data_IF_376375727435
#
_entry.id   IF_376375727435
#
_cell.length_a   1.000
_cell.length_b   1.000
_cell.length_c   1.000
_cell.angle_alpha   90.00
_cell.angle_beta   90.00
_cell.angle_gamma   90.00
#
_symmetry.space_group_name_H-M   'P 1'
#
loop_
_entity.id
_entity.type
_entity.pdbx_description
1 polymer ?
#
# COMPACT_ATOMS: atom_id res chain seq x y z
N UNK A 1 19.10 28.10 -14.97
CA UNK A 1 18.46 26.67 -15.21
C UNK A 1 18.89 25.61 -13.57
N UNK A 2 17.74 25.75 -12.71
CA UNK A 2 17.90 25.02 -11.05
C UNK A 2 17.85 23.81 -11.43
N UNK A 3 18.39 22.71 -11.27
CA UNK A 3 18.68 21.74 -10.87
C UNK A 3 18.29 21.91 -9.17
N UNK A 4 17.14 20.94 -8.61
CA UNK A 4 17.63 19.98 -7.39
C UNK A 4 17.55 18.63 -7.65
N UNK A 5 18.81 18.63 -7.85
CA UNK A 5 18.97 16.97 -7.43
C UNK A 5 18.81 16.50 -5.41
N UNK A 6 17.77 16.34 -5.18
CA UNK A 6 17.86 15.58 -3.39
C UNK A 6 16.45 14.90 -3.72
N UNK A 7 17.36 13.86 -3.16
CA UNK A 7 16.52 12.51 -2.37
C UNK A 7 15.70 12.59 -1.86
N UNK A 8 14.49 13.46 -1.64
CA UNK A 8 13.38 13.43 -0.68
C UNK A 8 12.05 12.62 -0.82
N UNK A 9 11.92 11.97 -0.05
CA UNK A 9 10.62 11.17 0.03
C UNK A 9 9.35 12.18 0.32
N UNK A 10 8.16 12.01 -0.20
CA UNK A 10 7.40 12.28 0.52
C UNK A 10 7.08 13.29 1.92
N UNK A 11 7.30 15.29 1.78
CA UNK A 11 7.36 15.53 2.74
C UNK A 11 5.92 15.27 4.12
N UNK A 12 6.07 15.10 4.99
CA UNK A 12 4.98 14.80 5.96
C UNK A 12 3.80 15.23 5.71
N UNK A 13 3.64 16.42 5.45
CA UNK A 13 1.93 16.92 4.54
C UNK A 13 1.67 16.03 3.76
N UNK A 14 2.04 15.84 3.11
CA UNK A 14 1.72 14.90 1.64
C UNK A 14 1.48 13.57 2.16
N UNK A 15 2.18 12.73 3.25
CA UNK A 15 1.78 11.58 3.47
C UNK A 15 0.26 11.37 4.89
N UNK A 16 0.71 12.52 5.24
CA UNK A 16 -0.37 13.43 5.87
C UNK A 16 -1.82 13.33 4.89
N UNK A 17 -2.04 14.17 3.84
CA UNK A 17 -2.89 13.84 3.09
C UNK A 17 -3.40 12.32 2.46
N UNK A 18 -2.35 11.49 1.93
CA UNK A 18 -2.62 10.57 1.44
C UNK A 18 -3.61 9.15 2.50
N UNK A 19 -2.87 9.48 4.17
CA UNK A 19 -3.38 9.19 4.75
C UNK A 19 -4.97 9.00 5.11
N UNK A 20 -5.15 10.27 5.26
CA UNK A 20 -6.75 10.44 5.68
C UNK A 20 -7.32 9.90 3.90
N UNK A 21 -6.64 10.07 2.94
CA UNK A 21 -7.34 9.97 1.61
C UNK A 21 -7.75 8.14 1.66
N UNK A 22 -6.61 7.55 2.20
CA UNK A 22 -6.74 5.88 2.27
C UNK A 22 -7.62 5.68 3.73
N UNK A 23 -8.79 6.17 4.14
CA UNK A 23 -9.47 5.96 4.48
C UNK A 23 -10.97 6.46 4.12
N UNK A 24 -10.76 7.09 2.84
CA UNK A 24 -11.64 7.33 2.14
C UNK A 24 -12.26 5.81 1.19
N UNK A 25 -13.29 6.34 0.65
CA UNK A 25 -13.99 5.00 -0.16
C UNK A 25 -13.52 4.86 -1.51
N UNK A 26 -12.90 5.75 -1.58
CA UNK A 26 -11.75 6.29 -3.14
C UNK A 26 -10.10 5.43 -2.78
N UNK A 27 -9.55 5.15 -1.62
CA UNK A 27 -8.74 4.83 -1.35
C UNK A 27 -7.31 6.01 -1.44
N UNK A 28 -6.10 6.02 -1.49
CA UNK A 28 -4.96 6.70 -1.90
C UNK A 28 -4.84 6.93 -3.64
N UNK A 29 -3.82 8.46 -3.39
CA UNK A 29 -3.67 8.00 -5.03
C UNK A 29 -2.71 6.83 -5.52
N UNK A 30 -2.17 6.84 -7.06
CA UNK A 30 -1.72 6.05 -7.50
C UNK A 30 -0.19 6.33 -6.95
N UNK A 31 0.80 5.48 -6.02
CA UNK A 31 1.63 5.34 -5.54
C UNK A 31 2.79 4.34 -6.38
N UNK A 32 3.99 5.11 -6.32
CA UNK A 32 4.87 4.22 -6.75
C UNK A 32 5.13 2.82 -5.73
N UNK A 33 6.13 2.23 -5.43
CA UNK A 33 6.79 1.20 -4.44
C UNK A 33 6.84 1.59 -3.53
N UNK A 34 8.04 2.64 -3.44
CA UNK A 34 8.47 3.27 -2.61
C UNK A 34 7.90 4.50 -1.57
N UNK A 35 6.93 5.36 -2.82
CA UNK A 35 6.12 6.07 -1.89
C UNK A 35 4.73 4.93 -0.59
N UNK A 36 4.72 4.19 -1.55
CA UNK A 36 3.15 3.15 -0.86
C UNK A 36 4.15 2.46 0.32
N UNK A 37 5.18 1.83 0.34
CA UNK A 37 6.11 1.79 1.81
C UNK A 37 6.42 2.74 2.77
N UNK A 38 6.53 3.76 2.04
CA UNK A 38 6.80 4.95 3.21
C UNK A 38 5.30 5.06 4.00
N UNK A 39 4.22 5.39 2.90
CA UNK A 39 2.68 5.41 3.64
C UNK A 39 2.71 4.40 4.40
N UNK A 40 2.82 3.04 4.22
CA UNK A 40 2.38 2.00 4.96
C UNK A 40 2.98 1.91 6.17
N UNK A 41 4.86 2.57 6.70
CA UNK A 41 5.38 2.73 7.73
C UNK A 41 4.60 3.86 8.69
N UNK A 42 4.36 5.07 7.56
CA UNK A 42 3.86 6.14 8.19
C UNK A 42 2.46 5.90 9.51
N UNK A 43 1.54 4.76 8.37
CA UNK A 43 0.29 4.38 9.14
C UNK A 43 0.32 3.50 10.43
N UNK A 44 1.55 2.34 9.93
CA UNK A 44 2.05 1.59 10.97
C UNK A 44 2.54 2.69 12.63
N UNK A 45 2.96 3.54 12.39
CA UNK A 45 3.46 4.63 13.72
C UNK A 45 2.58 4.69 14.12
N UNK A 46 1.11 4.67 13.52
CA UNK A 46 -0.02 5.15 13.86
C UNK A 46 -1.07 4.58 14.80
N UNK A 47 -0.63 3.05 14.43
CA UNK A 47 -1.29 1.65 14.77
C UNK A 47 -2.19 1.56 13.59
N UNK A 48 -2.43 1.55 12.40
CA UNK A 48 -2.69 1.48 11.12
C UNK A 48 -1.72 0.07 10.47
N UNK A 49 -3.01 -0.22 9.71
CA UNK A 49 -2.17 -1.40 8.61
C UNK A 49 -2.99 -1.37 7.58
N UNK A 50 -2.72 -1.85 6.30
CA UNK A 50 -3.11 -1.32 5.22
C UNK A 50 -4.23 -2.77 4.72
N UNK A 51 -5.56 -2.36 4.85
CA UNK A 51 -6.84 -2.97 4.82
C UNK A 51 -6.97 -3.34 3.26
N UNK A 52 -6.67 -2.75 2.38
CA UNK A 52 -7.28 -3.16 0.80
C UNK A 52 -5.83 -2.47 0.04
N UNK A 53 -5.23 -3.05 -0.85
CA UNK A 53 -3.90 -2.67 -2.32
C UNK A 53 -4.87 -3.09 -3.22
N UNK A 54 -4.83 -2.43 -4.16
CA UNK A 54 -5.09 -2.56 -5.92
C UNK A 54 -3.46 -2.21 -6.01
N UNK A 55 -3.27 -2.97 -7.58
CA UNK A 55 -1.86 -2.99 -8.30
C UNK A 55 -2.24 -2.92 -9.87
N UNK A 56 -1.64 -1.98 -10.32
CA UNK A 56 -1.67 -1.41 -12.04
C UNK A 56 -0.08 -1.54 -12.58
N UNK A 57 -0.26 -1.93 -13.65
CA UNK A 57 1.35 -1.88 -14.09
C UNK A 57 1.24 -0.60 -14.78
N UNK A 58 2.48 0.25 -15.12
CA UNK A 58 2.63 1.42 -15.59
C UNK A 58 2.40 1.79 -17.37
N UNK A 59 2.66 0.19 -17.86
CA UNK A 59 2.45 0.54 -19.48
C UNK A 59 1.24 0.37 -19.68
N UNK A 60 0.31 -0.05 -18.99
CA UNK A 60 -0.78 -0.82 -20.27
C UNK A 60 -1.54 -0.12 -18.10
N UNK A 61 -2.72 0.28 -18.92
CA UNK A 61 -3.99 0.40 -17.70
C UNK A 61 -4.68 -0.69 -17.59
N UNK A 62 -4.23 -2.09 -18.02
CA UNK A 62 -4.61 -2.88 -17.66
C UNK A 62 -4.34 -3.52 -16.54
N UNK A 63 -5.28 -4.14 -15.70
CA UNK A 63 -4.85 -5.02 -14.39
C UNK A 63 -3.56 -5.78 -14.61
N UNK A 64 -2.55 -5.78 -13.75
CA UNK A 64 -1.88 -7.21 -14.09
C UNK A 64 -2.81 -8.27 -13.62
N UNK A 65 -2.40 -9.35 -14.97
CA UNK A 65 -2.90 -10.40 -15.64
C UNK A 65 -2.26 -11.51 -14.04
N UNK A 66 -1.66 -10.86 -13.60
CA UNK A 66 -1.59 -11.60 -11.66
C UNK A 66 -2.49 -10.63 -10.70
N UNK A 67 -3.53 -11.27 -10.42
CA UNK A 67 -4.00 -10.52 -9.14
C UNK A 67 -3.47 -10.62 -7.79
N UNK A 68 -2.19 -11.81 -7.98
CA UNK A 68 -1.54 -12.36 -6.68
C UNK A 68 -0.93 -10.96 -6.01
N UNK A 69 -0.06 -9.96 -6.80
CA UNK A 69 -0.29 -8.92 -6.28
C UNK A 69 -0.77 -7.73 -5.78
N UNK A 70 -1.89 -7.86 -5.42
CA UNK A 70 -3.18 -7.06 -5.07
C UNK A 70 -3.53 -7.60 -3.54
N UNK A 71 -3.57 -6.69 -2.46
CA UNK A 71 -4.83 -7.38 -1.37
C UNK A 71 -5.90 -6.92 -1.74
N UNK A 72 -7.03 -7.77 -2.23
CA UNK A 72 -8.27 -7.44 -2.73
C UNK A 72 -8.97 -8.25 -1.43
N UNK A 73 -9.09 -8.60 -0.22
CA UNK A 73 -9.48 -9.81 0.37
C UNK A 73 -10.16 -11.55 -0.41
N UNK A 74 -9.10 -11.39 -1.26
CA UNK A 74 -9.09 -12.69 -1.50
C UNK A 74 -7.83 -13.77 -1.46
N UNK A 75 -6.77 -13.08 -0.35
CA UNK A 75 -6.02 -14.22 0.19
C UNK A 75 -6.52 -15.23 0.39
N UNK A 76 -5.64 -16.22 0.85
CA UNK A 76 -5.82 -17.69 1.31
C UNK A 76 -6.60 -16.88 2.60
N UNK A 77 -7.13 -18.68 2.89
CA UNK A 77 -7.75 -18.35 4.37
C UNK A 77 -6.86 -18.15 5.75
N UNK A 78 -6.79 -16.76 6.21
CA UNK A 78 -5.66 -16.55 7.17
C UNK A 78 -4.18 -15.72 7.16
N UNK A 79 -4.48 -15.67 5.31
CA UNK A 79 -4.00 -14.65 4.68
C UNK A 79 -4.76 -13.17 4.37
N UNK A 80 -6.19 -13.52 4.77
CA UNK A 80 -7.14 -12.36 4.07
C UNK A 80 -7.46 -11.28 5.29
N UNK A 81 -7.16 -10.17 5.02
CA UNK A 81 -7.41 -8.74 5.62
C UNK A 81 -8.23 -9.13 6.81
N UNK A 82 -9.33 -9.56 6.47
CA UNK A 82 -10.87 -9.51 7.51
C UNK A 82 -9.87 -10.17 8.67
N UNK A 83 -8.98 -11.36 8.46
CA UNK A 83 -8.79 -11.99 9.42
C UNK A 83 -7.42 -11.37 10.23
N UNK A 84 -7.16 -10.26 9.68
CA UNK A 84 -5.62 -9.29 10.05
C UNK A 84 -6.12 -8.14 10.26
N UNK A 85 -6.81 -7.61 11.66
CA UNK A 85 -6.55 -6.73 12.58
C UNK A 85 -5.69 -6.14 13.34
N UNK A 86 -4.39 -7.08 12.49
CA UNK A 86 -2.83 -6.92 13.32
C UNK A 86 -2.11 -5.83 12.06
N UNK A 87 -2.00 -4.53 12.40
CA UNK A 87 -1.32 -3.40 11.53
C UNK A 87 0.04 -4.03 11.43
N UNK A 88 1.00 -5.22 11.79
CA UNK A 88 2.45 -5.31 11.75
C UNK A 88 2.06 -6.60 10.66
N UNK A 89 1.18 -7.42 10.86
CA UNK A 89 0.73 -8.53 9.67
C UNK A 89 0.58 -8.23 8.76
N UNK A 90 -0.53 -6.92 8.62
CA UNK A 90 -0.93 -6.51 7.17
C UNK A 90 0.20 -5.71 6.48
N UNK A 91 1.30 -5.16 7.82
CA UNK A 91 2.51 -4.32 7.03
C UNK A 91 3.46 -5.47 6.37
N UNK A 92 3.86 -6.64 6.87
CA UNK A 92 4.41 -7.85 6.52
C UNK A 92 4.03 -8.38 5.28
N UNK A 93 2.34 -8.42 4.99
CA UNK A 93 1.90 -9.02 3.52
C UNK A 93 2.08 -8.06 2.50
N UNK A 94 1.97 -6.81 3.04
CA UNK A 94 2.28 -5.77 2.01
C UNK A 94 3.24 -5.48 1.49
N UNK A 95 4.16 -5.83 2.25
CA UNK A 95 5.79 -5.75 1.89
C UNK A 95 6.01 -6.99 1.19
N UNK A 96 5.92 -8.17 1.44
CA UNK A 96 6.24 -9.80 0.81
C UNK A 96 5.46 -9.30 -0.94
N UNK A 97 4.19 -8.83 -1.31
CA UNK A 97 3.64 -8.62 -1.89
C UNK A 97 4.38 -7.50 -2.89
N UNK A 98 4.89 -6.23 -2.69
CA UNK A 98 5.95 -5.26 -3.00
C UNK A 98 7.15 -6.29 -3.43
N UNK A 99 7.76 -7.17 -2.56
CA UNK A 99 8.58 -7.93 -2.63
C UNK A 99 8.73 -9.21 -4.45
N UNK A 100 7.65 -9.90 -4.34
CA UNK A 100 7.54 -10.75 -5.10
C UNK A 100 7.23 -10.00 -6.49
N UNK A 101 6.11 -8.70 -6.64
CA UNK A 101 5.95 -8.23 -7.92
C UNK A 101 7.55 -7.57 -8.43
N UNK A 102 8.32 -7.03 -7.61
CA UNK A 102 9.50 -6.46 -8.05
C UNK A 102 10.63 -8.00 -8.23
N UNK A 103 10.64 -8.67 -7.64
CA UNK A 103 11.10 -9.95 -8.20
C UNK A 103 10.42 -10.71 -9.84
N UNK A 104 9.50 -10.68 -10.02
CA UNK A 104 8.88 -10.71 -11.31
C UNK A 104 8.88 -9.42 -12.45
N UNK A 105 10.07 -9.05 -12.23
CA UNK A 105 10.16 -7.43 -12.81
C UNK A 105 9.21 -7.02 -13.18
N UNK A 106 7.90 -6.46 -12.01
CA UNK A 106 6.94 -5.83 -12.33
C UNK A 106 7.26 -4.68 -12.10
N UNK A 107 6.96 -3.03 -13.00
CA UNK A 107 6.49 -1.96 -12.88
C UNK A 107 5.47 -2.02 -12.57
N UNK A 108 4.55 -1.83 -11.09
CA UNK A 108 3.44 -1.52 -10.99
C UNK A 108 3.27 -0.18 -10.15
N UNK A 109 2.13 0.56 -10.31
CA UNK A 109 1.67 1.34 -9.12
C UNK A 109 0.79 0.85 -8.00
N UNK A 110 0.89 1.42 -6.80
CA UNK A 110 0.11 1.18 -6.00
C UNK A 110 -1.20 1.98 -5.28
N UNK A 111 -2.31 1.48 -4.92
CA UNK A 111 -3.42 2.00 -4.17
C UNK A 111 -3.98 1.18 -2.88
N UNK A 112 -3.68 2.19 -1.63
CA UNK A 112 -3.63 1.84 -0.58
C UNK A 112 -5.54 2.09 0.42
N UNK A 113 -6.05 1.17 0.98
CA UNK A 113 -7.07 1.66 2.06
C UNK A 113 -6.33 1.45 3.34
N UNK A 114 -6.76 1.99 4.01
CA UNK A 114 -5.58 1.59 5.79
C UNK A 114 -6.80 1.58 6.70
N UNK A 115 -7.09 0.75 7.37
CA UNK A 115 -7.75 0.44 8.86
C UNK A 115 -7.09 0.49 9.62
N UNK A 116 -7.24 1.15 10.66
CA UNK A 116 -7.50 0.83 12.19
C UNK A 116 -7.65 -0.19 12.71
N UNK A 117 -6.61 -1.21 13.78
CA UNK A 117 -7.09 -2.25 14.07
C UNK A 117 -7.93 -1.74 15.46
N UNK A 118 -9.12 -2.89 14.84
CA UNK A 118 -10.12 -2.75 15.71
C UNK A 118 -9.22 -3.36 16.95
N UNK A 119 -9.58 -2.35 18.01
CA UNK A 119 -9.33 -2.95 19.52
C UNK A 119 -11.10 -3.36 19.64
N UNK A 120 -10.79 -4.22 19.88
CA UNK A 120 -11.66 -5.07 21.23
C UNK A 120 -12.72 -3.90 21.77
N UNK A 121 -13.78 -4.29 20.83
CA UNK A 121 -14.51 -3.07 21.62
C UNK A 121 -16.21 -4.52 22.38
#
# INVERSE_FOLDING_TARGET
MGRPSQGDGPAAATLAAWLEAAHGGAGTPWLSRDEALLLALYALERGEGVSMMEAASYMLHEPPRDIGWEIIGADLPGENWEDHRDPRRAFVLFRRKLRDAERSGARLQYKLWLSRADGDG
#
